data_IF_179997033020
#
_entry.id   IF_179997033020
#
_cell.length_a   1.000
_cell.length_b   1.000
_cell.length_c   1.000
_cell.angle_alpha   90.00
_cell.angle_beta   90.00
_cell.angle_gamma   90.00
#
_symmetry.space_group_name_H-M   'P 1'
#
loop_
_entity.id
_entity.type
_entity.pdbx_description
1 polymer ?
#
# COMPACT_ATOMS: atom_id res chain seq x y z
N UNK A 1 21.84 -3.88 16.64
CA UNK A 1 21.02 -4.41 16.80
C UNK A 1 20.39 -4.90 18.61
N UNK A 2 19.58 -4.12 18.80
CA UNK A 2 19.05 -4.06 19.92
C UNK A 2 17.81 -4.86 19.99
N UNK A 3 18.12 -6.03 21.24
CA UNK A 3 17.56 -7.28 21.34
C UNK A 3 16.01 -6.21 22.24
N UNK A 4 15.33 -6.91 21.53
CA UNK A 4 14.04 -6.10 22.10
C UNK A 4 13.41 -7.34 23.18
N UNK A 5 13.32 -7.31 24.63
CA UNK A 5 13.07 -7.95 25.39
C UNK A 5 12.46 -8.87 25.21
N UNK A 6 12.30 -10.55 25.00
CA UNK A 6 11.44 -11.95 24.56
C UNK A 6 10.34 -11.77 25.39
N UNK A 7 9.71 -10.51 26.17
CA UNK A 7 8.92 -10.18 27.04
C UNK A 7 7.20 -9.71 25.73
N UNK A 8 8.06 -9.38 25.07
CA UNK A 8 7.42 -7.87 23.93
C UNK A 8 6.44 -8.75 22.58
N UNK A 9 6.64 -10.25 22.86
CA UNK A 9 5.71 -10.60 22.05
C UNK A 9 3.62 -10.90 22.09
N UNK A 10 3.79 -10.40 20.94
CA UNK A 10 2.28 -10.00 20.34
C UNK A 10 2.30 -8.59 20.33
N UNK A 11 2.77 -7.60 21.66
CA UNK A 11 2.70 -6.21 22.02
C UNK A 11 3.40 -5.20 21.04
N UNK A 12 3.71 -5.73 20.42
CA UNK A 12 5.04 -4.51 19.07
C UNK A 12 5.43 -5.54 18.16
N UNK A 13 5.33 -5.17 17.29
CA UNK A 13 5.82 -5.45 15.62
C UNK A 13 7.78 -5.62 15.82
N UNK A 14 7.89 -6.70 15.94
CA UNK A 14 9.65 -6.66 15.44
C UNK A 14 10.11 -6.78 14.04
N UNK A 15 11.48 -5.55 13.53
CA UNK A 15 11.68 -5.76 12.32
C UNK A 15 11.72 -6.79 11.69
N UNK A 16 12.53 -7.81 12.47
CA UNK A 16 12.96 -9.39 11.80
C UNK A 16 11.78 -9.86 11.43
N UNK A 17 10.78 -9.94 12.13
CA UNK A 17 9.73 -10.52 11.60
C UNK A 17 8.78 -10.11 10.66
N UNK A 18 8.61 -8.19 10.57
CA UNK A 18 8.49 -7.89 9.24
C UNK A 18 9.11 -8.24 8.48
N UNK A 19 10.80 -8.50 8.48
CA UNK A 19 11.53 -8.05 7.02
C UNK A 19 11.02 -9.58 6.65
N UNK A 20 11.11 -10.79 7.87
CA UNK A 20 10.71 -12.21 7.21
C UNK A 20 9.41 -12.41 6.56
N UNK A 21 8.59 -11.88 6.73
CA UNK A 21 7.11 -11.81 6.44
C UNK A 21 6.96 -11.76 4.69
N UNK A 22 8.37 -11.69 3.86
CA UNK A 22 8.18 -12.41 2.75
C UNK A 22 7.65 -13.10 2.33
N UNK A 23 6.55 -12.91 1.41
CA UNK A 23 5.55 -14.14 1.08
C UNK A 23 6.86 -15.31 0.15
N UNK A 24 6.30 -16.42 0.40
CA UNK A 24 7.30 -17.23 0.01
C UNK A 24 6.41 -18.11 -1.72
N UNK A 25 7.29 -17.75 -2.49
CA UNK A 25 6.62 -18.30 -4.18
C UNK A 25 6.92 -16.94 -4.97
N UNK A 26 6.53 -17.59 -6.58
CA UNK A 26 7.19 -16.00 -7.14
C UNK A 26 5.80 -14.73 -7.24
N UNK A 27 6.19 -14.00 -8.44
CA UNK A 27 5.72 -12.78 -8.88
C UNK A 27 4.17 -12.67 -8.66
N UNK A 28 4.01 -12.02 -7.32
CA UNK A 28 2.34 -12.07 -7.32
C UNK A 28 2.53 -10.44 -7.03
N UNK A 29 1.23 -10.27 -8.31
CA UNK A 29 0.95 -8.87 -7.93
C UNK A 29 -0.23 -8.58 -7.85
N UNK A 30 -0.48 -7.62 -7.10
CA UNK A 30 -1.91 -7.19 -7.45
C UNK A 30 -3.10 -7.18 -8.63
N UNK A 31 -4.00 -7.88 -8.88
CA UNK A 31 -4.94 -8.45 -9.68
C UNK A 31 -5.25 -6.85 -10.13
N UNK A 32 -5.86 -6.04 -11.11
CA UNK A 32 -6.37 -5.51 -11.47
C UNK A 32 -7.47 -5.13 -11.14
N UNK A 33 -8.53 -4.94 -9.89
CA UNK A 33 -10.04 -4.43 -10.34
C UNK A 33 -10.46 -3.73 -10.80
N UNK A 34 -10.81 -4.32 -11.68
CA UNK A 34 -11.73 -3.58 -12.69
C UNK A 34 -11.09 -2.41 -13.59
N UNK A 35 -11.88 -2.00 -14.64
CA UNK A 35 -11.08 -1.17 -15.36
C UNK A 35 -10.29 0.37 -14.88
N UNK A 36 -9.54 0.75 -15.05
CA UNK A 36 -9.45 2.11 -15.23
C UNK A 36 -10.05 2.63 -15.51
N UNK A 37 -10.91 3.50 -14.98
CA UNK A 37 -11.84 4.31 -15.22
C UNK A 37 -11.00 5.95 -15.54
N UNK A 38 -10.10 5.70 -17.02
CA UNK A 38 -9.38 6.95 -17.28
C UNK A 38 -10.60 6.96 -18.76
N UNK A 39 -11.84 7.68 -18.20
CA UNK A 39 -12.45 8.00 -19.07
C UNK A 39 -12.68 9.44 -18.93
N UNK A 40 -11.43 9.86 -19.78
CA UNK A 40 -11.71 11.37 -20.43
C UNK A 40 -11.63 11.02 -21.73
N UNK A 41 -12.83 11.13 -22.52
CA UNK A 41 -13.31 11.10 -23.46
C UNK A 41 -12.84 12.64 -24.04
N UNK A 42 -11.59 12.54 -24.94
CA UNK A 42 -10.91 13.51 -25.87
C UNK A 42 -9.99 13.06 -26.26
N UNK A 43 -10.62 12.75 -28.05
CA UNK A 43 -9.60 12.01 -28.75
C UNK A 43 -8.65 12.70 -29.25
N UNK A 44 -7.18 12.89 -28.49
CA UNK A 44 -5.93 12.54 -28.68
C UNK A 44 -4.95 11.58 -28.62
N UNK A 45 -4.70 10.76 -29.72
CA UNK A 45 -3.08 10.24 -30.29
C UNK A 45 -2.39 9.98 -28.88
N UNK A 46 -2.58 8.90 -28.08
CA UNK A 46 -1.03 8.24 -27.35
C UNK A 46 0.04 8.71 -28.28
N UNK A 47 0.41 10.01 -27.62
CA UNK A 47 1.66 10.48 -28.18
C UNK A 47 2.29 10.71 -26.30
N UNK A 48 2.34 9.59 -25.84
CA UNK A 48 2.97 9.34 -24.45
C UNK A 48 4.16 8.61 -25.02
N UNK A 49 5.52 9.58 -25.15
CA UNK A 49 6.82 8.89 -25.26
C UNK A 49 7.21 8.88 -24.09
N UNK A 50 7.48 7.66 -23.78
CA UNK A 50 8.72 7.31 -22.66
C UNK A 50 8.27 6.12 -21.87
N UNK A 51 8.78 4.99 -22.25
CA UNK A 51 9.23 3.49 -22.08
C UNK A 51 7.87 2.57 -21.02
N UNK A 52 8.05 1.48 -21.74
CA UNK A 52 7.59 -0.22 -21.48
C UNK A 52 6.59 -0.54 -21.41
N UNK A 53 6.13 -0.92 -23.38
CA UNK A 53 5.19 -1.73 -23.48
C UNK A 53 5.67 -3.50 -23.47
N UNK A 54 5.21 -4.27 -22.93
CA UNK A 54 5.95 -5.54 -22.60
C UNK A 54 4.83 -5.91 -23.73
N UNK A 55 5.24 -6.91 -24.37
CA UNK A 55 4.73 -8.24 -25.59
C UNK A 55 3.70 -8.82 -24.54
N UNK A 56 2.79 -8.74 -24.57
CA UNK A 56 1.38 -9.62 -23.78
C UNK A 56 1.11 -11.09 -24.69
N UNK A 57 0.25 -10.84 -25.74
CA UNK A 57 0.47 -12.22 -26.55
C UNK A 57 0.10 -11.51 -27.92
N UNK A 58 -0.16 -13.29 -28.97
CA UNK A 58 -0.43 -12.65 -30.22
C UNK A 58 -1.87 -12.96 -30.35
N UNK A 59 -2.61 -12.31 -31.30
CA UNK A 59 -4.12 -12.24 -31.45
C UNK A 59 -4.51 -12.42 -33.09
N UNK A 60 -5.91 -13.19 -33.48
CA UNK A 60 -5.92 -12.93 -34.94
C UNK A 60 -6.87 -11.39 -34.52
N UNK A 61 -6.32 -10.69 -36.12
CA UNK A 61 -6.66 -9.27 -35.85
C UNK A 61 -7.72 -9.35 -36.35
N UNK A 62 -8.74 -8.53 -35.65
CA UNK A 62 -9.80 -7.84 -35.42
C UNK A 62 -10.32 -6.43 -36.43
N UNK A 63 -10.88 -6.20 -36.99
CA UNK A 63 -11.08 -5.21 -37.57
C UNK A 63 -11.69 -3.78 -36.54
N UNK A 64 -10.85 -2.82 -36.18
CA UNK A 64 -10.50 -1.57 -35.42
C UNK A 64 -9.33 -1.98 -34.91
N UNK A 65 -8.78 -3.36 -34.94
CA UNK A 65 -7.17 -2.89 -34.62
C UNK A 65 -6.11 -2.21 -35.04
N UNK A 66 -5.32 -1.40 -34.46
CA UNK A 66 -4.38 -0.77 -35.51
C UNK A 66 -3.47 -1.51 -36.25
N UNK A 67 -3.13 -0.99 -37.27
CA UNK A 67 -2.33 -1.91 -38.56
C UNK A 67 -0.91 -2.11 -38.27
N UNK A 68 -0.47 -0.84 -37.16
CA UNK A 68 0.79 -0.62 -37.07
C UNK A 68 1.18 -1.84 -36.03
N UNK A 69 0.51 -2.35 -35.21
CA UNK A 69 0.68 -3.76 -34.32
C UNK A 69 0.61 -4.94 -34.63
N UNK A 70 0.12 -4.81 -36.20
CA UNK A 70 0.20 -6.49 -36.94
C UNK A 70 1.79 -6.76 -36.41
N UNK A 71 1.73 -8.43 -36.12
CA UNK A 71 2.77 -8.93 -36.81
C UNK A 71 2.87 -9.67 -37.79
N UNK A 72 3.63 -9.21 -39.00
CA UNK A 72 4.21 -9.82 -40.14
C UNK A 72 4.63 -10.87 -40.25
N UNK A 73 5.91 -11.39 -39.54
CA UNK A 73 6.48 -12.54 -39.25
C UNK A 73 5.63 -13.51 -38.28
N UNK A 74 4.79 -13.77 -37.58
CA UNK A 74 3.38 -14.45 -37.74
C UNK A 74 2.59 -14.64 -39.09
N UNK A 75 1.94 -13.44 -39.01
CA UNK A 75 1.29 -13.54 -39.99
C UNK A 75 1.69 -14.43 -41.63
N UNK A 76 3.06 -13.96 -41.86
CA UNK A 76 3.50 -14.89 -42.76
C UNK A 76 3.71 -16.30 -42.93
N UNK A 77 3.93 -16.75 -41.44
CA UNK A 77 3.76 -18.24 -41.54
C UNK A 77 2.95 -19.01 -40.96
N UNK A 78 1.70 -18.20 -40.59
CA UNK A 78 0.03 -18.32 -40.53
C UNK A 78 -0.72 -18.41 -41.48
N UNK A 79 -0.56 -17.31 -42.86
CA UNK A 79 -1.54 -17.04 -43.59
C UNK A 79 -2.87 -16.21 -43.20
N UNK A 80 -2.79 -15.68 -42.20
CA UNK A 80 -3.89 -15.29 -41.20
C UNK A 80 -3.42 -14.08 -40.95
N UNK A 81 -4.04 -13.02 -40.82
CA UNK A 81 -3.22 -11.52 -39.83
C UNK A 81 -3.42 -11.65 -38.58
N UNK A 82 -2.49 -11.96 -37.55
CA UNK A 82 -1.88 -11.58 -36.26
C UNK A 82 -1.34 -9.85 -35.74
N UNK A 83 -2.18 -9.72 -34.63
CA UNK A 83 -2.16 -8.09 -33.88
C UNK A 83 -1.22 -8.67 -32.88
N UNK A 84 -0.21 -7.81 -32.55
CA UNK A 84 0.43 -7.97 -31.13
C UNK A 84 -0.40 -7.48 -30.10
N UNK A 85 -0.65 -8.09 -29.40
CA UNK A 85 -0.98 -6.91 -27.89
C UNK A 85 -0.09 -7.11 -26.95
N UNK A 86 0.19 -5.50 -26.62
CA UNK A 86 1.19 -5.24 -25.65
C UNK A 86 0.57 -4.81 -24.35
N UNK A 87 1.19 -5.02 -23.13
CA UNK A 87 0.76 -4.54 -22.19
C UNK A 87 1.89 -3.29 -21.36
N UNK A 88 0.82 -2.42 -21.12
CA UNK A 88 1.52 -0.81 -20.55
C UNK A 88 2.47 -1.85 -18.98
N UNK A 89 3.82 -2.26 -19.25
CA UNK A 89 4.50 -2.17 -18.29
C UNK A 89 4.65 -0.40 -17.16
N UNK A 90 3.25 -0.47 -16.22
CA UNK A 90 3.33 0.49 -15.53
C UNK A 90 3.67 0.20 -14.05
N UNK A 91 4.98 0.64 -13.62
CA UNK A 91 4.98 0.72 -12.30
C UNK A 91 4.29 1.44 -12.09
N UNK A 92 3.27 0.67 -11.17
CA UNK A 92 1.81 1.30 -10.23
C UNK A 92 2.20 1.47 -8.83
N UNK A 93 1.89 3.25 -8.41
CA UNK A 93 2.13 3.73 -7.03
C UNK A 93 1.03 2.46 -5.94
N UNK A 94 1.88 2.15 -4.77
CA UNK A 94 1.41 1.30 -3.75
C UNK A 94 1.25 2.08 -2.61
N UNK A 95 0.13 2.56 -2.10
CA UNK A 95 0.18 3.57 -1.30
C UNK A 95 -0.36 2.31 -0.23
N UNK A 96 0.01 2.37 1.30
CA UNK A 96 -0.59 2.37 2.44
C UNK A 96 -0.95 2.67 3.59
N UNK A 97 -1.87 2.91 3.82
CA UNK A 97 -2.09 3.58 5.40
C UNK A 97 -2.02 2.41 6.59
N UNK A 98 -1.37 2.70 7.32
CA UNK A 98 -0.99 1.81 8.87
C UNK A 98 -1.53 2.39 9.50
N UNK A 99 -2.42 2.31 10.47
CA UNK A 99 -2.81 2.65 11.83
C UNK A 99 -1.98 1.51 12.86
N UNK A 100 -1.50 2.53 13.77
CA UNK A 100 -0.64 2.10 15.28
C UNK A 100 -1.08 3.19 16.04
N UNK A 101 -2.57 3.52 15.47
CA UNK A 101 -3.21 5.18 16.98
C UNK A 101 -3.16 4.25 18.25
N UNK A 102 -3.43 4.89 19.20
CA UNK A 102 -3.89 3.89 20.60
C UNK A 102 -5.14 2.85 20.53
N UNK A 103 -5.95 3.26 19.81
CA UNK A 103 -7.11 2.41 19.42
C UNK A 103 -6.67 0.63 19.09
N UNK A 104 -5.73 0.71 18.25
CA UNK A 104 -5.52 -0.19 17.89
C UNK A 104 -4.02 -0.59 19.03
N UNK A 105 -4.09 -0.66 20.06
CA UNK A 105 -3.34 -1.30 20.92
C UNK A 105 -4.34 -2.09 21.86
N UNK A 106 -5.29 -3.07 21.59
CA UNK A 106 -6.00 -3.73 21.80
C UNK A 106 -6.10 -5.20 20.83
N UNK A 107 -5.94 -6.62 21.81
CA UNK A 107 -5.96 -7.90 21.63
C UNK A 107 -6.51 -8.72 23.08
N UNK A 108 -7.39 -9.75 22.15
CA UNK A 108 -7.79 -10.69 23.38
C UNK A 108 -6.90 -11.81 23.37
N UNK A 109 -6.06 -12.17 22.06
CA UNK A 109 -5.10 -13.66 22.36
C UNK A 109 -3.83 -12.78 22.13
N UNK A 110 -2.98 -13.86 21.51
CA UNK A 110 -1.66 -13.22 21.37
C UNK A 110 -1.07 -12.48 20.58
N UNK A 111 -1.88 -11.20 20.32
CA UNK A 111 -1.04 -9.84 19.32
C UNK A 111 -2.14 -8.96 18.99
N UNK A 112 -2.10 -7.52 19.69
CA UNK A 112 -2.75 -6.79 19.07
C UNK A 112 -2.80 -5.90 17.74
N UNK A 113 -4.27 -5.44 17.69
CA UNK A 113 -4.72 -5.05 16.25
C UNK A 113 -3.75 -4.34 15.35
N UNK A 114 -3.01 -3.58 16.17
CA UNK A 114 -1.60 -2.51 15.57
C UNK A 114 -0.70 -3.64 15.10
N UNK A 115 -0.03 -5.05 15.63
CA UNK A 115 0.88 -5.73 15.40
C UNK A 115 0.44 -6.22 13.93
N UNK A 116 -0.95 -6.79 13.85
CA UNK A 116 -1.22 -7.99 12.87
C UNK A 116 -1.53 -7.17 11.95
N UNK A 117 -1.49 -5.69 11.76
CA UNK A 117 -2.05 -4.30 10.96
C UNK A 117 -0.44 -4.44 10.23
N UNK A 118 0.68 -4.06 11.31
CA UNK A 118 1.99 -3.82 10.70
C UNK A 118 2.37 -5.20 9.83
N UNK A 119 2.18 -6.15 10.21
CA UNK A 119 2.16 -7.70 9.67
C UNK A 119 1.56 -7.93 8.43
N UNK A 120 0.84 -7.42 8.19
CA UNK A 120 -0.29 -7.20 6.78
C UNK A 120 0.17 -6.30 5.96
N UNK A 121 0.51 -4.89 6.64
CA UNK A 121 1.45 -3.87 5.83
C UNK A 121 2.66 -4.26 4.96
N UNK A 122 3.67 -5.11 6.26
CA UNK A 122 4.79 -5.48 5.69
C UNK A 122 4.26 -6.80 4.70
N UNK A 123 3.80 -7.21 4.63
CA UNK A 123 3.27 -8.36 3.48
C UNK A 123 3.02 -8.17 2.21
N UNK A 124 2.25 -6.72 2.44
CA UNK A 124 1.50 -6.58 0.64
C UNK A 124 2.86 -5.19 0.54
N UNK A 125 3.71 -4.55 1.36
CA UNK A 125 4.95 -3.93 0.99
C UNK A 125 5.86 -5.17 -0.01
N UNK A 126 6.00 -6.18 0.34
CA UNK A 126 6.64 -7.34 -0.08
C UNK A 126 6.04 -7.58 -1.38
N UNK A 127 5.04 -7.86 -1.48
CA UNK A 127 4.26 -8.16 -2.84
C UNK A 127 4.41 -7.19 -3.75
N UNK A 128 4.71 -5.60 -3.32
CA UNK A 128 4.82 -4.97 -3.78
C UNK A 128 5.68 -4.83 -4.64
N UNK A 129 6.88 -4.90 -4.10
CA UNK A 129 8.05 -4.52 -4.52
C UNK A 129 8.82 -5.62 -5.19
N UNK A 130 8.22 -7.04 -4.98
CA UNK A 130 8.35 -8.27 -5.66
C UNK A 130 7.93 -7.72 -7.47
N UNK A 131 6.32 -7.04 -7.13
CA UNK A 131 6.09 -6.94 -8.53
C UNK A 131 6.09 -5.62 -9.42
N UNK A 132 7.43 -5.11 -8.82
CA UNK A 132 8.19 -4.35 -9.52
C UNK A 132 7.62 -3.32 -9.16
N UNK A 133 6.62 -2.80 -8.21
CA UNK A 133 5.86 -1.47 -7.96
C UNK A 133 6.36 -0.89 -6.71
N UNK A 134 6.13 0.65 -6.90
CA UNK A 134 7.19 1.38 -5.85
C UNK A 134 5.85 1.54 -4.65
N UNK A 135 6.42 1.35 -3.10
CA UNK A 135 5.75 1.50 -1.96
C UNK A 135 6.08 2.33 -1.27
N UNK A 136 4.97 3.02 -0.59
CA UNK A 136 4.87 4.30 0.17
C UNK A 136 3.84 4.24 1.27
N UNK A 137 3.50 5.50 1.68
CA UNK A 137 2.24 5.50 2.45
C UNK A 137 2.04 6.26 3.84
N UNK A 138 1.28 6.50 4.48
CA UNK A 138 1.18 7.17 5.66
C UNK A 138 1.17 5.49 6.78
N UNK A 139 1.67 6.18 7.71
CA UNK A 139 1.76 5.56 9.11
C UNK A 139 1.13 6.49 10.26
N UNK A 140 -0.36 6.34 10.67
CA UNK A 140 -0.66 7.04 11.84
C UNK A 140 -0.15 6.29 13.20
N UNK A 141 0.12 7.42 14.33
CA UNK A 141 0.57 6.88 15.53
C UNK A 141 -0.10 7.79 16.24
N UNK A 142 0.00 7.81 17.75
CA UNK A 142 -0.38 8.69 18.46
C UNK A 142 0.85 10.24 18.52
N UNK A 143 1.84 9.96 18.33
CA UNK A 143 2.66 11.09 18.12
C UNK A 143 1.79 12.03 16.49
N UNK A 144 1.29 11.12 15.60
CA UNK A 144 1.19 11.51 14.40
C UNK A 144 0.97 10.89 13.47
N UNK A 145 0.96 11.54 12.13
CA UNK A 145 1.09 11.25 11.13
C UNK A 145 2.42 11.30 10.29
N UNK A 146 2.93 10.22 9.70
CA UNK A 146 4.60 10.36 9.41
C UNK A 146 4.17 9.24 7.70
N UNK A 147 4.52 10.41 6.95
CA UNK A 147 4.37 9.89 5.57
C UNK A 147 5.91 9.75 4.56
N UNK A 148 5.12 8.72 3.54
CA UNK A 148 6.78 7.71 3.33
C UNK A 148 6.54 7.90 1.37
N UNK A 149 7.28 8.68 0.50
CA UNK A 149 6.94 8.41 -0.93
C UNK A 149 6.70 7.30 -1.50
N UNK A 150 6.01 6.80 -2.34
CA UNK A 150 6.65 5.55 -2.93
C UNK A 150 7.67 5.72 -3.17
N UNK A 151 8.60 4.33 -3.01
CA UNK A 151 9.89 4.33 -3.68
C UNK A 151 10.14 2.62 -3.81
N UNK A 152 10.83 2.71 -4.81
CA UNK A 152 11.36 1.33 -5.17
C UNK A 152 13.13 0.49 -4.67
N UNK A 153 13.30 1.78 -4.23
CA UNK A 153 14.68 1.12 -3.61
C UNK A 153 14.32 0.13 -2.43
N UNK A 154 15.28 -0.48 -2.25
CA UNK A 154 15.65 -1.90 -1.19
C UNK A 154 15.58 -1.28 0.00
N UNK A 155 16.46 0.41 -0.04
CA UNK A 155 16.74 0.85 0.92
C UNK A 155 15.49 1.38 2.07
N UNK A 156 15.19 2.25 1.23
CA UNK A 156 13.91 2.92 1.26
C UNK A 156 12.82 2.66 1.56
N UNK A 157 12.65 1.26 1.50
CA UNK A 157 11.41 -0.15 1.35
C UNK A 157 11.78 -0.35 2.99
N UNK A 158 12.81 -0.63 3.51
CA UNK A 158 13.82 -1.68 4.39
C UNK A 158 13.32 -0.19 5.87
N UNK A 159 13.91 0.92 5.16
CA UNK A 159 13.32 2.34 5.79
C UNK A 159 11.58 2.55 6.45
N UNK A 160 10.69 2.26 4.91
CA UNK A 160 9.81 2.55 5.74
C UNK A 160 9.18 1.10 6.56
N UNK A 161 9.24 0.05 6.18
CA UNK A 161 9.29 -1.91 7.15
C UNK A 161 9.71 -1.32 8.47
N UNK A 162 11.12 -0.30 8.73
CA UNK A 162 11.32 -0.57 10.30
C UNK A 162 10.53 0.86 10.70
N UNK A 163 9.88 1.80 9.90
CA UNK A 163 8.83 2.98 10.63
C UNK A 163 7.55 2.43 10.74
N UNK A 164 6.88 0.82 10.52
CA UNK A 164 5.90 0.45 10.65
C UNK A 164 6.00 -0.37 11.77
N UNK A 165 7.27 -0.44 12.30
CA UNK A 165 7.64 -1.34 13.37
C UNK A 165 7.69 -0.61 14.52
N UNK A 166 8.54 0.52 14.36
CA UNK A 166 8.72 1.80 15.23
C UNK A 166 7.34 2.43 15.58
N UNK A 167 6.57 2.33 14.95
CA UNK A 167 5.29 3.28 14.95
C UNK A 167 4.39 2.12 15.68
N UNK A 168 4.41 0.90 15.93
CA UNK A 168 3.65 -0.14 17.11
C UNK A 168 4.49 -0.05 18.10
N UNK A 169 5.51 0.53 18.62
CA UNK A 169 6.38 0.58 19.65
C UNK A 169 6.28 2.06 20.59
N UNK A 170 5.83 2.61 19.67
CA UNK A 170 5.68 4.12 20.25
C UNK A 170 4.64 4.36 21.43
N UNK A 171 4.80 4.96 22.67
CA UNK A 171 4.36 5.25 23.67
C UNK A 171 4.33 3.89 25.06
N UNK A 172 5.28 2.71 24.02
CA UNK A 172 5.34 1.63 25.16
C UNK A 172 6.97 2.54 25.73
N UNK A 173 6.80 1.73 26.76
CA UNK A 173 8.36 2.29 27.57
C UNK A 173 9.64 1.56 26.86
N UNK A 174 9.36 0.72 25.87
CA UNK A 174 10.09 -0.03 25.60
C UNK A 174 10.83 0.08 24.81
N UNK A 175 11.29 1.55 24.07
CA UNK A 175 11.78 2.14 22.77
C UNK A 175 12.77 2.76 23.71
N UNK A 176 14.06 2.97 23.06
CA UNK A 176 15.51 3.82 23.92
C UNK A 176 14.92 5.33 23.90
N UNK A 177 14.12 5.79 22.97
CA UNK A 177 13.48 7.35 22.82
C UNK A 177 12.41 7.82 23.66
N UNK A 178 12.39 6.42 24.80
CA UNK A 178 11.10 6.82 25.75
C UNK A 178 11.76 7.85 27.00
N UNK A 179 12.65 7.90 26.92
CA UNK A 179 13.51 8.94 28.21
C UNK A 179 13.22 10.66 27.50
N UNK A 180 12.79 10.45 25.82
CA UNK A 180 13.16 11.61 25.69
C UNK A 180 11.30 12.03 25.23
N UNK A 181 10.70 11.27 25.16
CA UNK A 181 9.17 10.99 25.11
C UNK A 181 8.26 11.28 26.04
N UNK A 182 8.61 11.26 27.26
CA UNK A 182 8.43 11.99 28.67
C UNK A 182 8.31 13.35 29.16
N UNK A 183 9.59 13.98 28.46
CA UNK A 183 9.55 15.21 28.60
C UNK A 183 8.59 16.19 27.31
N UNK A 184 8.25 15.16 26.02
CA UNK A 184 7.59 15.67 25.05
C UNK A 184 5.87 15.62 25.39
N UNK A 185 5.63 15.18 26.48
CA UNK A 185 3.92 14.63 26.74
C UNK A 185 2.97 16.02 27.24
N UNK A 186 3.74 17.02 27.32
CA UNK A 186 3.47 18.75 27.65
C UNK A 186 3.31 19.29 26.56
N UNK A 187 3.60 19.03 25.00
CA UNK A 187 3.51 19.96 23.78
C UNK A 187 2.93 18.24 22.61
N UNK A 188 2.19 17.26 23.03
CA UNK A 188 1.87 16.70 21.88
C UNK A 188 0.33 17.07 21.90
N UNK A 189 -0.29 17.23 20.52
CA UNK A 189 -1.26 18.13 20.20
C UNK A 189 -2.40 16.81 20.15
N UNK A 190 -3.43 17.10 20.23
CA UNK A 190 -4.54 15.56 20.10
C UNK A 190 -4.13 14.36 18.73
N UNK A 191 -4.25 13.42 19.42
CA UNK A 191 -3.85 11.98 18.27
C UNK A 191 -4.67 12.57 17.01
N UNK A 192 -4.05 12.09 15.68
CA UNK A 192 -4.95 12.44 14.72
C UNK A 192 -5.75 11.23 14.40
N UNK A 193 -7.26 11.92 13.22
CA UNK A 193 -8.35 11.23 13.20
C UNK A 193 -8.30 10.58 11.90
N UNK A 194 -8.45 9.34 11.94
CA UNK A 194 -8.56 8.65 10.93
C UNK A 194 -8.72 9.20 9.43
N UNK A 195 -9.70 10.68 9.64
CA UNK A 195 -9.67 11.42 8.36
C UNK A 195 -8.56 12.10 8.08
N UNK A 196 -7.59 12.10 9.00
CA UNK A 196 -6.70 13.56 8.80
C UNK A 196 -5.23 12.55 7.99
N UNK A 197 -5.39 11.01 8.32
CA UNK A 197 -4.57 10.13 7.78
C UNK A 197 -5.24 9.80 6.56
N UNK A 198 -6.36 9.42 6.10
CA UNK A 198 -6.55 9.52 4.70
C UNK A 198 -6.62 10.71 4.17
N UNK A 199 -6.78 12.28 4.38
CA UNK A 199 -6.32 13.21 3.70
C UNK A 199 -4.89 13.43 3.41
N UNK A 200 -3.80 12.80 4.56
CA UNK A 200 -2.60 13.07 4.63
C UNK A 200 -2.04 11.90 3.20
N UNK A 201 -2.99 10.91 3.39
CA UNK A 201 -2.67 10.08 2.36
C UNK A 201 -3.03 9.97 0.89
N UNK A 202 -4.28 11.10 0.63
CA UNK A 202 -4.85 11.42 -0.69
C UNK A 202 -3.97 12.07 -1.16
N UNK A 203 -3.34 13.10 -0.68
CA UNK A 203 -2.07 14.03 -1.25
C UNK A 203 -1.25 13.50 -1.55
N UNK A 204 -0.78 12.01 -1.71
CA UNK A 204 0.36 11.60 -2.54
C UNK A 204 -0.58 10.73 -2.99
N UNK A 205 -1.59 10.38 -3.51
CA UNK A 205 -2.16 9.52 -4.32
C UNK A 205 -2.79 10.41 -5.51
N UNK A 206 -2.04 9.65 -6.46
CA UNK A 206 -2.22 9.96 -8.01
C UNK A 206 -3.03 8.62 -8.66
N UNK A 207 -3.53 9.47 -9.96
CA UNK A 207 -4.65 8.47 -10.96
C UNK A 207 -4.04 6.71 -11.14
N UNK A 208 -4.60 5.94 -10.71
CA UNK A 208 -3.87 4.56 -10.80
C UNK A 208 -2.97 4.06 -9.79
N UNK A 209 -2.99 5.11 -8.76
CA UNK A 209 -2.28 4.43 -6.85
C UNK A 209 -3.80 2.91 -6.89
N UNK A 210 -3.06 1.99 -6.23
CA UNK A 210 -3.28 0.75 -5.45
C UNK A 210 -3.14 1.39 -3.66
N UNK A 211 -4.40 1.47 -2.97
CA UNK A 211 -4.25 2.06 -1.86
C UNK A 211 -4.92 0.64 -1.05
N UNK A 212 -4.25 0.47 0.13
CA UNK A 212 -4.62 -0.05 1.17
C UNK A 212 -4.87 0.19 2.40
N UNK A 213 -5.85 0.69 3.21
CA UNK A 213 -6.17 0.99 4.54
C UNK A 213 -6.12 0.08 5.72
N UNK A 214 -5.37 0.41 6.45
CA UNK A 214 -5.55 -1.30 7.33
C UNK A 214 -5.44 -0.48 8.78
N UNK A 215 -6.68 -0.72 9.25
CA UNK A 215 -7.14 -0.07 10.91
C UNK A 215 -8.74 -1.13 11.30
N UNK A 216 -8.91 -0.72 12.63
CA UNK A 216 -9.96 -1.37 12.85
C UNK A 216 -11.24 -0.12 12.58
N UNK A 217 -11.02 1.20 11.87
CA UNK A 217 -11.86 2.30 11.75
C UNK A 217 -12.81 2.93 12.71
N UNK A 218 -12.16 2.34 14.27
CA UNK A 218 -13.09 2.68 15.36
C UNK A 218 -13.61 3.88 14.89
N UNK A 219 -12.97 5.42 14.40
CA UNK A 219 -13.04 6.53 14.73
C UNK A 219 -14.02 6.85 13.27
N UNK A 220 -14.62 6.11 12.44
CA UNK A 220 -15.17 6.02 11.09
C UNK A 220 -15.67 7.29 11.32
N UNK A 221 -16.01 8.43 11.12
CA UNK A 221 -17.01 9.56 11.45
C UNK A 221 -17.46 10.21 9.73
N UNK A 222 -18.33 10.70 9.50
CA UNK A 222 -18.79 10.95 8.31
C UNK A 222 -17.45 12.39 7.86
N UNK A 223 -16.62 12.59 8.15
CA UNK A 223 -15.24 13.48 8.00
C UNK A 223 -14.80 12.39 7.05
N UNK A 224 -14.02 10.95 7.76
CA UNK A 224 -13.78 9.89 6.98
C UNK A 224 -14.17 9.40 6.01
N UNK A 225 -15.34 9.40 6.08
CA UNK A 225 -16.46 9.03 5.08
C UNK A 225 -16.16 9.86 4.15
N UNK A 226 -16.27 10.95 4.04
CA UNK A 226 -15.93 12.59 2.72
C UNK A 226 -14.89 11.94 2.09
N UNK A 227 -13.34 12.01 2.83
CA UNK A 227 -11.98 11.75 2.71
C UNK A 227 -11.93 10.44 1.84
N UNK A 228 -12.64 9.43 2.41
CA UNK A 228 -12.09 8.11 1.65
C UNK A 228 -13.18 8.15 0.83
N UNK A 229 -14.06 8.53 0.55
CA UNK A 229 -15.19 8.71 -0.84
C UNK A 229 -13.88 9.45 -1.96
N UNK A 230 -13.39 10.73 -1.96
CA UNK A 230 -12.89 11.84 -2.22
C UNK A 230 -11.03 10.80 -2.69
N UNK A 231 -10.94 10.22 -2.04
CA UNK A 231 -9.97 9.04 -2.43
C UNK A 231 -9.91 8.01 -3.14
N UNK A 232 -11.43 7.75 -3.00
CA UNK A 232 -11.66 6.27 -4.00
C UNK A 232 -12.16 6.42 -5.66
N UNK A 233 -12.53 8.17 -5.71
CA UNK A 233 -12.07 8.80 -6.96
C UNK A 233 -10.81 8.61 -7.70
N UNK A 234 -9.52 9.21 -7.31
CA UNK A 234 -8.62 8.89 -7.89
C UNK A 234 -7.60 7.70 -7.73
N UNK A 235 -8.51 6.69 -7.02
CA UNK A 235 -7.06 5.65 -6.33
C UNK A 235 -7.91 4.10 -6.01
N UNK A 236 -7.55 3.18 -6.67
CA UNK A 236 -8.19 1.78 -6.19
C UNK A 236 -8.13 1.49 -4.55
N UNK A 237 -8.83 1.78 -4.23
CA UNK A 237 -8.90 1.62 -2.28
C UNK A 237 -9.48 0.29 -2.05
N UNK A 238 -8.61 -0.06 -1.14
CA UNK A 238 -8.92 -1.68 -0.13
C UNK A 238 -8.98 -1.30 0.82
N UNK A 239 -9.95 -1.72 2.10
CA UNK A 239 -9.78 -1.32 3.19
C UNK A 239 -9.79 -2.60 3.68
N UNK A 240 -8.67 -2.93 4.51
CA UNK A 240 -8.62 -4.23 5.35
C UNK A 240 -9.22 -3.99 6.95
N UNK A 241 -9.84 -4.10 7.34
CA UNK A 241 -10.83 -4.40 8.71
C UNK A 241 -10.01 -5.23 9.49
N UNK A 242 -9.15 -5.08 10.37
CA UNK A 242 -8.53 -5.75 11.26
C UNK A 242 -9.18 -5.33 12.86
N UNK A 243 -9.94 -6.56 13.47
CA UNK A 243 -10.78 -6.27 14.46
C UNK A 243 -10.57 -7.54 15.28
N UNK A 244 -10.87 -7.81 16.30
CA UNK A 244 -10.91 -8.87 17.52
C UNK A 244 -12.40 -9.39 17.79
N UNK A 245 -12.60 -10.62 18.50
CA UNK A 245 -13.50 -11.18 18.21
C UNK A 245 -14.10 -11.17 19.34
N UNK A 246 -14.11 -10.63 20.76
CA UNK A 246 -14.63 -10.36 21.77
C UNK A 246 -15.40 -8.78 21.72
N UNK A 247 -14.91 -7.80 20.20
CA UNK A 247 -15.77 -6.68 19.80
C UNK A 247 -16.97 -6.61 19.35
N UNK A 248 -17.26 -7.80 18.82
CA UNK A 248 -18.72 -8.81 18.21
C UNK A 248 -19.98 -8.96 19.10
N UNK A 249 -19.21 -9.61 20.85
CA UNK A 249 -20.10 -9.88 22.05
C UNK A 249 -20.97 -8.64 22.43
#
# INVERSE_FOLDING_TARGET
>A
MSDAPADAYGLIARLDELIAARPEGGKSAFAPRGKVRSQQFGGYRSAFRGRGMEFDEVRLYQAGDDIRTIDWRVTARTGRTHTKLFQEERERPVLILLDCRSFMRFGTRDTFKSVLAAKAAAVLTWISIEAGDRVGGVIATPSGLHSYSPQRSRARVLGFVKAMADGTQEGFALSPSAQSARSATAQRGPEPALADAVARLRRTARPGTLVFLISDFHDFTEAAARELSRLALQAQVTNIFVYDALEEA
#
